data_IF_965095302290
#
_entry.id   IF_965095302290
#
_cell.length_a   1.000
_cell.length_b   1.000
_cell.length_c   1.000
_cell.angle_alpha   90.00
_cell.angle_beta   90.00
_cell.angle_gamma   90.00
#
_symmetry.space_group_name_H-M   'P 1'
#
loop_
_entity.id
_entity.type
_entity.pdbx_description
1 polymer ?
#
# COMPACT_ATOMS: atom_id res chain seq x y z
N UNK A 1 -12.95 10.50 -3.68
CA UNK A 1 -12.26 8.79 -2.85
C UNK A 1 -12.51 9.24 -1.11
N UNK A 2 -11.45 10.04 -0.81
CA UNK A 2 -11.65 10.58 0.57
C UNK A 2 -12.48 11.79 1.65
N UNK A 3 -13.52 12.26 0.08
CA UNK A 3 -14.29 12.96 0.57
C UNK A 3 -15.96 12.90 1.90
N UNK A 4 -15.57 11.75 2.04
CA UNK A 4 -16.96 11.15 3.48
C UNK A 4 -18.12 11.34 2.61
N UNK A 5 -18.52 11.23 1.31
CA UNK A 5 -20.21 11.44 0.52
C UNK A 5 -20.44 9.85 0.59
N UNK A 6 -21.44 9.56 -0.33
CA UNK A 6 -22.26 8.43 0.37
C UNK A 6 -21.42 7.61 -0.88
N UNK A 7 -20.69 7.77 -1.74
CA UNK A 7 -19.94 7.39 -3.25
C UNK A 7 -18.72 7.32 -2.79
N UNK A 8 -18.27 8.13 -1.54
CA UNK A 8 -16.59 7.70 -1.06
C UNK A 8 -16.09 6.48 -0.60
N UNK A 9 -14.96 6.16 0.10
CA UNK A 9 -14.37 5.09 0.47
C UNK A 9 -14.47 5.39 2.18
N UNK A 10 -15.37 6.01 2.24
CA UNK A 10 -14.91 6.82 3.66
C UNK A 10 -14.44 8.55 3.36
N UNK A 11 -13.51 8.68 4.77
CA UNK A 11 -12.54 9.63 4.66
C UNK A 11 -11.26 9.26 5.39
N UNK A 12 -10.54 10.73 5.72
CA UNK A 12 -9.68 10.28 6.56
C UNK A 12 -10.40 9.70 7.90
N UNK A 13 -9.42 9.34 9.20
CA UNK A 13 -9.81 9.41 10.51
C UNK A 13 -8.93 10.12 11.50
N UNK A 14 -9.67 9.93 12.42
CA UNK A 14 -9.57 10.85 13.61
C UNK A 14 -8.09 11.37 14.00
N UNK A 15 -7.18 12.23 14.27
CA UNK A 15 -6.19 12.43 14.59
C UNK A 15 -5.33 11.45 15.40
N UNK A 16 -4.50 10.85 15.40
CA UNK A 16 -4.32 10.10 16.63
C UNK A 16 -2.04 10.73 16.87
N UNK A 17 -1.85 10.16 17.92
CA UNK A 17 -0.34 10.76 18.24
C UNK A 17 0.50 9.35 18.13
N UNK A 18 1.18 9.40 17.24
CA UNK A 18 1.95 8.53 16.92
C UNK A 18 3.26 9.04 16.00
N UNK A 19 4.51 8.71 16.26
CA UNK A 19 5.77 9.18 15.27
C UNK A 19 5.52 9.07 13.90
N UNK A 20 5.16 8.50 13.60
CA UNK A 20 5.13 8.27 12.03
C UNK A 20 5.02 6.35 11.49
N UNK A 21 5.12 5.74 10.59
CA UNK A 21 4.90 4.37 10.14
C UNK A 21 6.35 3.94 9.73
N UNK A 22 6.68 3.04 10.19
CA UNK A 22 8.22 2.40 10.13
C UNK A 22 8.17 1.41 8.69
N UNK A 23 8.59 1.79 7.52
CA UNK A 23 8.95 1.14 6.29
C UNK A 23 9.80 0.02 6.52
N UNK A 24 9.14 -1.25 7.23
CA UNK A 24 9.93 -2.10 7.45
C UNK A 24 9.82 -3.24 6.15
N UNK A 25 11.26 -4.06 5.88
CA UNK A 25 11.57 -4.61 4.64
C UNK A 25 12.07 -3.96 3.44
N UNK A 26 12.16 -2.66 3.77
CA UNK A 26 12.42 -2.12 2.31
C UNK A 26 13.72 -1.70 1.97
N UNK A 27 15.19 -2.43 3.11
CA UNK A 27 15.95 -1.61 2.65
C UNK A 27 16.41 0.28 2.81
N UNK A 28 15.61 0.90 3.10
CA UNK A 28 15.22 2.89 3.10
C UNK A 28 16.07 2.82 4.31
N UNK A 29 17.07 3.88 4.62
CA UNK A 29 17.92 4.16 5.40
C UNK A 29 17.18 5.53 6.03
N UNK A 30 17.84 6.20 7.22
CA UNK A 30 16.80 7.28 7.67
C UNK A 30 17.74 8.44 7.01
N UNK A 31 16.89 9.92 7.20
CA UNK A 31 15.12 9.68 6.98
C UNK A 31 13.90 8.93 6.22
N UNK A 32 14.12 8.00 5.69
CA UNK A 32 13.34 7.49 4.64
C UNK A 32 13.12 6.14 5.10
N UNK A 33 13.32 5.87 6.21
CA UNK A 33 12.61 4.32 6.97
C UNK A 33 11.17 5.11 7.53
N UNK A 34 11.38 6.14 7.96
CA UNK A 34 10.08 6.18 8.70
C UNK A 34 9.34 7.21 7.66
N UNK A 35 7.75 6.89 7.15
CA UNK A 35 7.18 8.15 6.88
C UNK A 35 6.38 8.89 8.00
N UNK A 36 6.52 10.43 8.28
CA UNK A 36 5.93 11.18 9.30
C UNK A 36 4.19 11.02 9.54
N UNK A 37 3.94 10.75 10.80
CA UNK A 37 2.32 11.15 10.80
C UNK A 37 2.10 12.48 10.32
N UNK A 38 0.76 12.36 10.00
CA UNK A 38 -0.11 13.28 9.31
C UNK A 38 -1.08 13.75 10.15
N UNK A 39 -2.40 14.63 9.33
CA UNK A 39 -3.51 14.68 10.16
C UNK A 39 -4.61 13.64 11.19
N UNK A 40 -4.24 12.36 10.58
CA UNK A 40 -5.32 11.20 10.79
C UNK A 40 -4.49 9.72 11.82
N UNK A 41 -4.76 8.54 11.43
CA UNK A 41 -4.37 7.30 12.44
C UNK A 41 -5.15 6.69 13.12
N UNK A 42 -6.23 7.63 13.93
CA UNK A 42 -7.71 7.05 14.64
C UNK A 42 -8.62 6.72 13.20
N UNK A 43 -9.62 6.34 14.20
CA UNK A 43 -11.17 5.69 13.42
C UNK A 43 -11.07 6.44 12.37
N UNK A 44 -11.94 5.98 11.49
CA UNK A 44 -12.83 6.17 10.11
C UNK A 44 -14.09 6.66 10.55
N UNK A 45 -14.53 7.73 10.95
CA UNK A 45 -15.87 8.07 11.61
C UNK A 45 -17.11 8.57 10.75
N UNK A 46 -16.59 8.69 9.12
CA UNK A 46 -17.73 9.20 8.81
C UNK A 46 -17.51 8.82 6.83
N UNK A 47 -18.83 8.83 6.37
CA UNK A 47 -18.94 7.87 4.66
C UNK A 47 -19.13 6.77 5.15
N UNK A 48 -19.48 5.56 3.84
CA UNK A 48 -20.04 4.26 4.24
C UNK A 48 -19.30 3.22 4.71
N UNK A 49 -18.25 3.76 5.03
CA UNK A 49 -17.67 2.89 6.12
C UNK A 49 -16.99 3.20 6.94
N UNK A 50 -17.97 3.96 7.73
CA UNK A 50 -17.49 4.35 9.06
C UNK A 50 -17.91 3.34 10.19
N UNK A 51 -18.43 2.14 9.73
CA UNK A 51 -19.42 1.64 10.89
C UNK A 51 -18.72 -0.16 10.29
N UNK A 52 -17.36 0.03 9.21
CA UNK A 52 -16.51 -1.16 8.85
C UNK A 52 -15.93 -1.87 10.34
N UNK A 53 -15.87 -3.54 10.36
CA UNK A 53 -15.24 -3.83 11.21
C UNK A 53 -13.65 -4.70 10.27
N UNK A 54 -13.25 -4.14 10.97
CA UNK A 54 -11.55 -4.86 10.29
C UNK A 54 -11.21 -6.26 11.19
N UNK A 55 -11.64 -7.09 10.69
CA UNK A 55 -11.30 -8.94 12.01
C UNK A 55 -10.33 -9.58 11.42
N UNK A 56 -9.47 -9.20 10.89
CA UNK A 56 -8.04 -9.99 10.82
C UNK A 56 -6.83 -9.13 10.92
N UNK A 57 -5.42 -9.76 10.93
CA UNK A 57 -4.22 -8.89 11.34
C UNK A 57 -4.68 -8.00 12.96
N UNK A 58 -3.79 -7.38 13.25
CA UNK A 58 -2.51 -6.79 12.27
C UNK A 58 -1.27 -7.98 12.40
N UNK A 59 -0.57 -7.86 11.48
CA UNK A 59 0.84 -8.64 11.30
C UNK A 59 1.60 -7.61 11.20
N UNK A 60 1.64 -6.42 10.00
CA UNK A 60 2.50 -5.64 10.71
C UNK A 60 2.43 -4.02 10.96
N UNK A 61 2.13 -4.40 12.50
CA UNK A 61 1.49 -3.44 13.03
C UNK A 61 2.11 -2.12 13.11
N UNK A 62 1.64 -0.83 12.61
CA UNK A 62 2.14 0.02 12.36
C UNK A 62 1.51 1.40 13.78
N UNK A 63 0.55 1.03 14.24
CA UNK A 63 -0.34 2.26 15.16
C UNK A 63 -0.09 1.27 16.26
N UNK A 64 0.64 1.97 17.44
CA UNK A 64 0.83 1.53 18.33
C UNK A 64 -0.40 1.16 19.19
N UNK A 65 -1.31 2.09 18.95
CA UNK A 65 -2.76 1.63 19.43
C UNK A 65 -4.00 0.80 18.99
N UNK A 66 -3.33 0.13 17.75
CA UNK A 66 -4.22 -1.35 17.01
C UNK A 66 -3.72 -2.43 18.03
N UNK A 67 -4.74 -3.24 18.81
CA UNK A 67 -4.82 -4.26 19.05
C UNK A 67 -4.12 -5.55 18.13
N UNK A 68 -3.21 -6.10 18.47
CA UNK A 68 -2.54 -6.62 18.34
C UNK A 68 -3.54 -8.44 18.45
N UNK A 69 -2.74 -8.84 16.78
CA UNK A 69 -3.62 -10.42 17.05
C UNK A 69 -2.92 -11.45 17.73
N UNK A 70 -3.01 -11.99 18.63
CA UNK A 70 -3.22 -13.03 18.76
C UNK A 70 -2.11 -14.00 18.39
N UNK A 71 -2.59 -14.47 17.30
CA UNK A 71 -1.49 -15.27 16.14
C UNK A 71 -0.55 -14.68 15.64
N UNK A 72 0.52 -14.83 15.66
CA UNK A 72 1.33 -14.23 14.92
C UNK A 72 1.25 -13.27 13.06
N UNK A 73 0.63 -14.84 12.35
CA UNK A 73 0.09 -15.04 11.42
C UNK A 73 -1.19 -14.12 11.26
N UNK A 74 -1.74 -13.66 12.15
CA UNK A 74 -3.07 -12.09 11.90
C UNK A 74 -3.63 -13.04 11.55
N UNK A 75 -4.43 -14.60 11.40
CA UNK A 75 -5.48 -15.13 11.21
C UNK A 75 -6.29 -15.62 12.32
N UNK A 76 -6.30 -15.04 13.34
CA UNK A 76 -7.39 -15.25 14.73
C UNK A 76 -8.02 -14.23 14.58
N UNK A 77 -9.69 -14.01 15.02
CA UNK A 77 -10.53 -13.14 14.88
C UNK A 77 -10.30 -12.02 15.80
N UNK A 78 -9.79 -10.54 15.22
CA UNK A 78 -9.52 -9.49 16.10
C UNK A 78 -9.93 -8.55 15.55
N UNK A 79 -11.52 -8.34 16.34
CA UNK A 79 -12.22 -7.03 15.46
C UNK A 79 -12.10 -5.93 15.98
N UNK A 80 -11.79 -5.01 14.87
CA UNK A 80 -11.38 -3.49 15.56
C UNK A 80 -12.03 -2.49 14.14
N UNK A 81 -12.06 -1.15 14.63
CA UNK A 81 -12.72 -0.05 13.57
C UNK A 81 -11.48 -0.19 12.79
N UNK A 82 -12.01 0.21 11.38
CA UNK A 82 -10.99 0.62 10.36
C UNK A 82 -10.76 1.82 10.61
N UNK A 83 -9.55 2.30 10.40
CA UNK A 83 -8.64 3.69 10.64
C UNK A 83 -7.46 3.97 9.87
N UNK A 84 -7.54 5.33 9.13
CA UNK A 84 -7.03 5.71 7.91
C UNK A 84 -5.75 7.07 8.70
N UNK A 85 -5.00 7.20 7.96
CA UNK A 85 -4.09 8.11 8.06
C UNK A 85 -3.86 9.02 6.47
N UNK A 86 -4.75 9.58 6.46
CA UNK A 86 -4.32 10.11 5.03
C UNK A 86 -2.92 10.82 5.00
N UNK A 87 -2.07 10.84 4.39
CA UNK A 87 -1.06 11.17 4.33
C UNK A 87 -0.28 11.91 3.33
N UNK A 88 -0.27 13.26 3.26
CA UNK A 88 0.47 14.43 1.97
C UNK A 88 1.56 13.98 2.18
N UNK A 89 2.72 13.37 2.97
CA UNK A 89 4.15 13.28 2.69
C UNK A 89 4.09 12.37 1.86
N UNK A 90 3.69 11.56 1.58
CA UNK A 90 3.70 9.86 1.10
C UNK A 90 2.83 10.13 -0.63
N UNK A 91 2.18 11.08 -0.43
CA UNK A 91 1.19 11.34 -1.55
C UNK A 91 1.96 11.94 -2.81
N UNK A 92 2.91 12.89 -2.09
CA UNK A 92 3.64 13.63 -3.09
C UNK A 92 4.61 12.55 -3.96
N UNK A 93 4.50 11.51 -3.90
CA UNK A 93 4.93 10.53 -4.85
C UNK A 93 4.57 10.22 -5.82
N UNK A 94 3.16 10.30 -5.91
CA UNK A 94 1.98 9.39 -6.26
C UNK A 94 1.43 11.05 -7.68
N UNK A 95 1.89 11.87 -7.86
CA UNK A 95 1.93 12.86 -9.02
C UNK A 95 1.96 11.85 -10.91
N UNK A 96 1.72 12.20 -11.70
CA UNK A 96 1.71 12.00 -13.18
C UNK A 96 2.85 12.17 -13.17
N UNK A 97 3.72 12.68 -13.00
CA UNK A 97 4.94 12.56 -13.35
C UNK A 97 5.56 11.46 -12.91
N UNK A 98 5.93 11.01 -11.55
CA UNK A 98 5.91 9.57 -10.82
C UNK A 98 5.81 8.40 -11.68
N UNK A 99 4.42 8.77 -11.97
CA UNK A 99 4.05 7.68 -12.61
C UNK A 99 4.32 7.22 -14.00
N UNK A 100 4.42 8.75 -14.47
CA UNK A 100 5.16 8.55 -16.03
C UNK A 100 6.44 8.17 -16.28
N UNK A 101 6.90 8.63 -15.11
CA UNK A 101 8.72 7.51 -14.97
C UNK A 101 9.06 6.84 -14.98
N UNK A 102 7.86 5.88 -13.85
CA UNK A 102 7.77 4.49 -13.29
C UNK A 102 7.86 3.74 -14.84
N UNK A 103 6.77 3.98 -15.72
CA UNK A 103 6.63 3.97 -17.05
C UNK A 103 7.66 4.09 -17.83
N UNK A 104 7.83 4.78 -18.37
CA UNK A 104 8.99 5.11 -19.54
C UNK A 104 10.01 5.06 -19.41
N UNK A 105 10.78 5.03 -18.38
CA UNK A 105 12.50 4.83 -18.01
C UNK A 105 12.58 3.33 -17.46
N UNK A 106 11.24 2.47 -17.62
CA UNK A 106 11.94 1.27 -17.21
C UNK A 106 11.61 -0.01 -18.50
N UNK A 107 13.40 -0.15 -18.75
CA UNK A 107 13.39 -1.03 -20.01
C UNK A 107 13.01 -2.54 -19.69
N UNK A 108 13.28 -3.28 -18.65
CA UNK A 108 13.06 -4.62 -18.29
C UNK A 108 11.92 -4.42 -17.31
N UNK A 109 11.27 -5.91 -16.86
CA UNK A 109 10.45 -6.29 -16.07
C UNK A 109 11.02 -5.81 -14.42
N UNK A 110 12.22 -6.31 -14.27
CA UNK A 110 12.92 -5.85 -12.82
C UNK A 110 12.95 -4.46 -12.59
N UNK A 111 13.26 -3.39 -13.64
CA UNK A 111 13.66 -2.26 -13.59
C UNK A 111 11.91 -1.89 -13.30
N UNK A 112 10.79 -1.81 -14.01
CA UNK A 112 9.63 -1.71 -13.97
C UNK A 112 8.69 -2.24 -12.05
N UNK A 113 9.30 -3.47 -12.14
CA UNK A 113 8.80 -3.66 -10.63
C UNK A 113 9.26 -3.16 -9.35
N UNK A 114 10.88 -2.54 -9.80
CA UNK A 114 11.41 -2.13 -8.55
C UNK A 114 11.08 -0.60 -8.88
N UNK A 115 10.92 0.06 -9.83
CA UNK A 115 10.42 1.42 -9.48
C UNK A 115 9.51 1.70 -8.77
N UNK A 116 8.00 0.29 -8.96
CA UNK A 116 6.70 0.65 -8.44
C UNK A 116 7.11 0.02 -7.38
N UNK A 117 7.51 -0.65 -6.78
CA UNK A 117 7.43 -1.74 -5.65
C UNK A 117 8.66 -0.07 -4.66
N UNK A 118 8.99 0.43 -5.21
CA UNK A 118 10.06 1.47 -4.08
C UNK A 118 11.48 1.09 -5.14
N UNK A 119 12.38 2.01 -4.40
CA UNK A 119 13.99 2.12 -4.98
C UNK A 119 14.59 2.64 -3.62
N UNK A 120 15.02 1.88 -2.53
CA UNK A 120 15.65 2.48 -1.13
C UNK A 120 16.91 3.16 -1.52
N UNK A 121 17.71 2.62 -2.65
CA UNK A 121 18.98 3.48 -2.88
C UNK A 121 18.23 4.94 -3.63
N UNK A 122 17.58 4.97 -3.68
CA UNK A 122 17.15 6.31 -4.75
C UNK A 122 16.54 7.27 -3.37
N UNK A 123 15.75 6.53 -2.69
CA UNK A 123 15.13 7.28 -1.56
C UNK A 123 13.69 7.87 -2.01
N UNK A 124 13.31 6.80 -2.52
CA UNK A 124 12.38 7.09 -3.90
C UNK A 124 11.02 6.08 -3.29
N UNK A 125 10.22 5.75 -2.47
CA UNK A 125 8.77 4.56 -2.09
C UNK A 125 8.44 4.26 -3.08
N UNK A 126 8.30 4.80 -4.41
CA UNK A 126 7.67 3.87 -5.66
C UNK A 126 6.26 4.36 -5.21
N UNK A 127 5.47 3.80 -6.51
CA UNK A 127 3.75 4.37 -6.46
C UNK A 127 3.09 3.16 -5.76
N UNK A 128 3.80 2.18 -5.54
CA UNK A 128 2.93 0.87 -4.70
C UNK A 128 2.67 1.36 -3.22
N UNK A 129 3.85 1.45 -2.89
CA UNK A 129 4.30 1.60 -1.13
C UNK A 129 3.32 2.79 -0.99
N UNK A 130 3.82 4.05 -1.80
CA UNK A 130 3.24 5.40 -1.50
C UNK A 130 1.49 4.99 -1.40
N UNK A 131 0.95 4.68 -2.37
CA UNK A 131 -0.46 4.28 -2.54
C UNK A 131 -1.01 3.73 -0.99
N UNK A 132 -0.51 2.92 -0.73
CA UNK A 132 -0.95 2.10 0.44
C UNK A 132 -0.24 3.17 1.93
N UNK A 133 0.86 4.21 1.81
CA UNK A 133 0.89 4.28 3.01
C UNK A 133 0.19 6.26 2.46
N UNK A 134 -0.37 6.45 1.53
CA UNK A 134 -1.28 7.59 1.40
C UNK A 134 -2.90 7.11 2.10
N UNK A 135 -2.55 5.58 2.14
CA UNK A 135 -4.32 5.84 2.87
C UNK A 135 -4.15 5.34 4.17
N UNK A 136 -2.75 4.55 4.73
CA UNK A 136 -2.16 4.49 6.06
C UNK A 136 -2.96 3.97 6.99
N UNK A 137 -2.80 4.06 8.10
CA UNK A 137 -3.82 3.50 9.52
C UNK A 137 -3.97 2.17 9.72
N UNK A 138 -4.99 1.32 9.69
CA UNK A 138 -4.84 -0.21 9.77
C UNK A 138 -6.16 -0.41 9.26
N UNK A 139 -6.53 -1.29 8.14
CA UNK A 139 -5.12 -2.30 7.80
C UNK A 139 -4.34 -1.86 6.31
N UNK A 140 -4.83 -0.35 6.05
CA UNK A 140 -4.20 0.14 5.02
C UNK A 140 -2.87 0.26 4.75
N UNK A 141 -1.54 0.87 6.02
CA UNK A 141 -0.49 0.91 6.05
C UNK A 141 -0.42 -0.50 6.34
N UNK A 142 -0.76 -1.62 6.58
CA UNK A 142 -0.06 -2.72 7.24
C UNK A 142 0.20 -3.72 5.83
N UNK A 143 1.34 -3.96 5.45
CA UNK A 143 1.71 -4.63 4.42
C UNK A 143 1.18 -6.12 4.06
N UNK A 144 0.67 -6.53 5.01
CA UNK A 144 0.63 -8.01 4.66
C UNK A 144 -1.42 -7.80 5.09
N UNK A 145 -2.04 -7.25 5.64
CA UNK A 145 -3.64 -6.79 6.01
C UNK A 145 -4.07 -5.82 4.97
N UNK A 146 -3.33 -5.10 4.20
CA UNK A 146 -3.91 -4.29 3.44
C UNK A 146 -5.18 -4.15 2.70
N UNK A 147 -5.23 -5.45 2.20
CA UNK A 147 -6.24 -5.93 0.98
C UNK A 147 -7.71 -5.48 2.80
N UNK A 148 -8.07 -5.59 4.02
CA UNK A 148 -8.84 -5.06 4.89
C UNK A 148 -9.07 -3.21 4.58
N UNK A 149 -8.47 -2.53 3.86
CA UNK A 149 -9.15 -1.72 3.55
C UNK A 149 -9.87 -1.59 1.98
N UNK A 150 -10.95 -1.19 1.78
CA UNK A 150 -11.57 -1.28 0.38
C UNK A 150 -10.84 -0.13 -0.64
N UNK A 151 -10.08 1.01 -0.11
CA UNK A 151 -9.25 1.60 -1.65
C UNK A 151 -8.39 0.36 -1.75
N UNK A 152 -7.83 -0.65 -0.85
CA UNK A 152 -6.95 -1.91 -1.62
C UNK A 152 -7.23 -2.17 -3.22
N UNK A 153 -8.35 -2.04 -3.37
CA UNK A 153 -8.95 -2.61 -4.56
C UNK A 153 -8.75 -1.52 -5.63
N UNK A 154 -9.03 0.11 -5.65
CA UNK A 154 -8.61 0.93 -6.23
C UNK A 154 -7.44 1.08 -6.76
N UNK A 155 -6.33 0.94 -5.25
CA UNK A 155 -5.03 1.49 -5.63
C UNK A 155 -4.75 0.23 -6.68
N UNK A 156 -5.02 -0.96 -6.70
CA UNK A 156 -4.12 -2.14 -6.58
C UNK A 156 -4.87 -2.13 -8.38
N UNK A 157 -6.28 -1.95 -8.80
CA UNK A 157 -6.35 -1.19 -10.37
C UNK A 157 -5.56 -0.17 -10.52
N UNK A 158 -5.00 0.73 -10.32
CA UNK A 158 -3.99 1.25 -10.99
C UNK A 158 -2.63 0.95 -10.66
N UNK A 159 -2.23 0.31 -10.12
CA UNK A 159 -1.25 -0.60 -9.86
C UNK A 159 -0.92 -1.31 -11.18
N UNK A 160 -2.23 -2.25 -11.69
CA UNK A 160 -2.14 -3.21 -12.53
C UNK A 160 -2.51 -2.07 -14.29
N UNK A 161 -3.49 -1.41 -13.90
CA UNK A 161 -3.27 -0.40 -15.28
C UNK A 161 -1.93 0.16 -15.56
N UNK A 162 -0.95 0.65 -14.51
CA UNK A 162 0.18 0.63 -14.81
C UNK A 162 1.29 0.14 -15.68
N UNK A 163 1.07 -0.93 -15.10
CA UNK A 163 1.33 -2.61 -15.64
C UNK A 163 1.68 -2.40 -16.79
N UNK A 164 -0.10 -2.78 -17.05
CA UNK A 164 -0.74 -2.82 -18.80
C UNK A 164 -0.41 -1.69 -19.89
N UNK A 165 -0.13 -0.40 -18.81
CA UNK A 165 0.19 0.67 -20.09
C UNK A 165 2.04 0.34 -20.29
N UNK A 166 2.78 0.37 -19.25
CA UNK A 166 4.14 -0.59 -19.57
C UNK A 166 4.28 -1.73 -20.38
N UNK A 167 3.07 -3.01 -20.31
CA UNK A 167 3.49 -3.80 -21.37
C UNK A 167 3.19 -3.51 -22.50
N UNK A 168 2.28 -2.59 -22.91
CA UNK A 168 1.83 -1.70 -24.52
C UNK A 168 2.97 -0.90 -24.77
N UNK A 169 3.70 -0.66 -24.35
CA UNK A 169 4.78 -0.15 -25.29
C UNK A 169 5.62 -0.78 -26.21
N UNK A 170 5.62 -2.07 -25.51
CA UNK A 170 6.48 -2.99 -26.52
C UNK A 170 6.14 -4.51 -26.43
N UNK A 171 4.81 -4.81 -26.31
CA UNK A 171 3.71 -5.60 -26.46
C UNK A 171 4.29 -7.21 -26.46
N UNK A 172 5.18 -7.45 -27.84
CA UNK A 172 6.16 -8.79 -28.27
C UNK A 172 6.84 -9.01 -27.25
N UNK A 173 7.89 -8.49 -26.85
CA UNK A 173 8.59 -8.85 -25.83
C UNK A 173 8.26 -8.20 -24.31
N UNK A 174 7.12 -7.72 -23.66
CA UNK A 174 6.73 -7.43 -22.46
C UNK A 174 5.60 -8.07 -21.95
N UNK A 175 4.86 -8.38 -23.08
CA UNK A 175 3.76 -9.48 -22.61
C UNK A 175 3.51 -10.47 -21.76
N UNK A 176 4.83 -11.34 -22.09
CA UNK A 176 4.92 -12.89 -21.03
C UNK A 176 6.49 -12.61 -20.30
N UNK A 177 7.05 -11.80 -20.01
CA UNK A 177 8.09 -11.50 -18.95
C UNK A 177 7.98 -11.35 -17.62
N UNK A 178 8.39 -12.45 -17.19
CA UNK A 178 8.37 -12.72 -15.38
C UNK A 178 9.61 -11.82 -14.81
N UNK A 179 9.58 -11.26 -13.95
CA UNK A 179 10.51 -10.92 -13.11
C UNK A 179 11.14 -11.86 -12.60
N UNK A 180 12.28 -11.92 -11.89
CA UNK A 180 13.15 -13.01 -11.55
C UNK A 180 13.15 -14.36 -12.10
N UNK A 181 13.93 -15.44 -11.61
CA UNK A 181 13.28 -17.02 -12.36
C UNK A 181 12.77 -17.29 -10.56
N UNK A 182 11.07 -17.64 -11.04
CA UNK A 182 10.67 -18.33 -10.07
C UNK A 182 11.47 -19.00 -8.74
N UNK A 183 11.11 -19.66 -7.61
CA UNK A 183 12.12 -20.73 -7.06
C UNK A 183 11.06 -22.37 -8.12
N UNK A 184 12.33 -22.93 -7.90
CA UNK A 184 12.10 -24.24 -8.51
C UNK A 184 10.88 -25.11 -8.20
N UNK A 185 10.53 -24.67 -6.95
CA UNK A 185 9.43 -25.83 -6.04
C UNK A 185 8.59 -24.60 -6.26
N UNK A 186 8.09 -23.53 -7.14
CA UNK A 186 6.99 -22.55 -6.80
C UNK A 186 6.22 -23.15 -8.25
N UNK A 187 5.18 -23.35 -7.83
CA UNK A 187 4.19 -24.37 -8.31
C UNK A 187 2.71 -23.83 -7.86
N UNK A 188 1.56 -23.49 -8.25
CA UNK A 188 0.59 -23.58 -8.53
C UNK A 188 -0.27 -24.83 -8.90
N UNK A 189 -0.90 -25.41 -7.48
CA UNK A 189 -1.43 -26.88 -7.47
C UNK A 189 -2.71 -26.26 -8.04
N UNK A 190 -3.39 -26.45 -8.87
CA UNK A 190 -4.70 -25.99 -9.15
C UNK A 190 -5.56 -26.80 -9.70
N UNK A 191 -5.17 -28.07 -8.71
CA UNK A 191 -6.07 -29.69 -8.24
C UNK A 191 -6.39 -29.40 -6.62
#
# INVERSE_FOLDING_TARGET
MFNVNMSSMGGNGVKADYPGVMVHGGGFQPPWDMIPADLGGGYVKDGPFANMAVSLGPIGKNIPEVPSNSQPDGFEHNPRCLRRGVNCYVSSVLYANYTYNSITQANTIELSQQNMLGVPDKNDWGVHMAGHYTIGGDPGGDFYSSPGDPLFYFHHGMVDRIWWIWQMQDLEKRMNVLPDAPAQDDFVDLN
#
